data_IF_681987665742
#
_entry.id   IF_681987665742
#
_cell.length_a   1.000
_cell.length_b   1.000
_cell.length_c   1.000
_cell.angle_alpha   90.00
_cell.angle_beta   90.00
_cell.angle_gamma   90.00
#
_symmetry.space_group_name_H-M   'P 1'
#
loop_
_entity.id
_entity.type
_entity.pdbx_description
1 polymer ?
#
# COMPACT_ATOMS: atom_id res chain seq x y z
N UNK A 1 1.16 -16.86 7.54
CA UNK A 1 1.04 -16.21 5.92
C UNK A 1 1.40 -16.75 4.77
N UNK A 2 3.10 -17.37 5.24
CA UNK A 2 3.74 -18.00 4.00
C UNK A 2 2.91 -19.19 3.50
N UNK A 3 3.19 -20.09 4.37
CA UNK A 3 2.29 -21.14 3.97
C UNK A 3 1.01 -21.49 3.31
N UNK A 4 0.65 -20.08 3.19
CA UNK A 4 -0.69 -19.97 2.61
C UNK A 4 -0.81 -19.26 0.75
N UNK A 5 0.52 -19.00 0.54
CA UNK A 5 0.61 -18.18 -0.43
C UNK A 5 0.17 -19.06 -2.31
N UNK A 6 -0.52 -18.17 -2.89
CA UNK A 6 -0.97 -19.15 -4.07
C UNK A 6 0.43 -19.27 -4.63
N UNK A 7 -0.15 -19.60 -6.01
CA UNK A 7 1.31 -20.07 -6.77
C UNK A 7 1.10 -18.97 -7.50
N UNK A 8 0.39 -18.42 -7.99
CA UNK A 8 0.76 -16.36 -8.09
C UNK A 8 1.71 -15.38 -7.34
N UNK A 9 1.37 -15.98 -6.00
CA UNK A 9 2.30 -14.80 -5.16
C UNK A 9 1.25 -14.33 -3.90
N UNK A 10 0.09 -14.65 -4.21
CA UNK A 10 -1.21 -13.59 -3.35
C UNK A 10 -0.84 -14.32 -1.79
N UNK A 11 -0.45 -13.41 -0.78
CA UNK A 11 -0.89 -14.43 0.63
C UNK A 11 -2.35 -13.95 0.67
N UNK A 12 -2.90 -14.78 1.18
CA UNK A 12 -4.45 -14.60 1.76
C UNK A 12 -4.63 -13.33 2.70
N UNK A 13 -5.74 -12.89 2.46
CA UNK A 13 -6.10 -12.14 3.74
C UNK A 13 -6.72 -12.40 4.86
N UNK A 14 -7.60 -13.31 4.37
CA UNK A 14 -7.58 -14.26 6.02
C UNK A 14 -7.27 -15.53 5.43
N UNK A 15 -7.20 -16.22 7.05
CA UNK A 15 -6.82 -17.61 7.10
C UNK A 15 -7.62 -18.02 7.79
N UNK A 16 -8.55 -19.11 8.08
CA UNK A 16 -9.49 -19.49 8.88
C UNK A 16 -8.70 -21.02 9.48
N UNK A 17 -9.11 -21.67 10.49
CA UNK A 17 -9.06 -23.38 10.46
C UNK A 17 -9.76 -24.26 9.38
N UNK A 18 -10.18 -23.83 8.12
CA UNK A 18 -11.30 -24.31 7.45
C UNK A 18 -11.43 -23.69 5.96
N UNK A 19 -11.17 -22.34 6.03
CA UNK A 19 -11.04 -21.61 4.98
C UNK A 19 -9.75 -20.26 4.80
N UNK A 20 -9.73 -20.04 3.60
CA UNK A 20 -8.36 -18.98 3.07
C UNK A 20 -9.39 -18.02 2.13
N UNK A 21 -9.37 -16.67 2.16
CA UNK A 21 -9.61 -15.72 1.54
C UNK A 21 -8.61 -15.16 0.64
N UNK A 22 -8.45 -15.72 -0.51
CA UNK A 22 -6.93 -15.69 -2.05
C UNK A 22 -7.16 -14.49 -2.57
N UNK A 23 -8.84 -14.51 -2.59
CA UNK A 23 -9.15 -13.35 -3.70
C UNK A 23 -8.49 -11.79 -3.71
N UNK A 24 -8.15 -11.81 -2.22
CA UNK A 24 -7.23 -10.40 -1.90
C UNK A 24 -6.11 -11.05 -1.38
N UNK A 25 -5.36 -10.31 -1.05
CA UNK A 25 -4.27 -9.51 -0.11
C UNK A 25 -4.74 -9.25 1.08
N UNK A 26 -3.71 -8.79 1.95
CA UNK A 26 -3.97 -7.50 2.81
C UNK A 26 -1.97 -6.75 2.12
N UNK A 27 -2.32 -5.35 2.68
CA UNK A 27 -1.12 -4.45 2.02
C UNK A 27 0.44 -4.87 2.57
N UNK A 28 1.09 -4.72 1.47
CA UNK A 28 2.61 -5.18 1.20
C UNK A 28 3.51 -4.86 2.16
N UNK A 29 3.77 -5.39 3.35
CA UNK A 29 4.43 -5.01 4.51
C UNK A 29 5.74 -6.51 4.86
N UNK A 30 5.48 -7.16 3.97
CA UNK A 30 6.00 -8.96 4.37
C UNK A 30 7.36 -7.89 4.58
N UNK A 31 8.50 -7.88 3.11
CA UNK A 31 9.61 -7.51 3.21
C UNK A 31 9.77 -6.89 4.08
N UNK A 32 9.48 -5.84 5.00
CA UNK A 32 9.84 -4.81 6.36
C UNK A 32 9.99 -5.49 6.64
N UNK A 33 8.84 -6.41 7.28
CA UNK A 33 8.77 -7.11 8.51
C UNK A 33 10.06 -8.11 8.42
N UNK A 34 10.54 -9.12 7.04
CA UNK A 34 11.23 -10.09 7.35
C UNK A 34 12.71 -9.44 7.74
N UNK A 35 13.06 -7.75 6.95
CA UNK A 35 13.97 -7.16 7.22
C UNK A 35 14.39 -7.10 8.45
N UNK A 36 13.51 -6.92 9.15
CA UNK A 36 13.57 -6.19 10.89
C UNK A 36 13.88 -7.42 11.82
N UNK A 37 12.97 -8.14 11.55
CA UNK A 37 13.12 -9.76 12.20
C UNK A 37 15.15 -10.28 11.97
N UNK A 38 15.37 -9.92 10.25
CA UNK A 38 16.93 -10.47 10.24
C UNK A 38 17.52 -9.73 10.76
N UNK A 39 17.22 -8.04 10.98
CA UNK A 39 18.35 -7.21 11.64
C UNK A 39 18.41 -7.15 13.02
N UNK A 40 17.87 -7.83 13.90
CA UNK A 40 17.44 -8.53 15.37
C UNK A 40 18.09 -9.53 15.37
N UNK A 41 17.65 -10.48 14.80
CA UNK A 41 18.78 -11.97 14.79
C UNK A 41 19.54 -12.55 14.43
N UNK A 42 20.23 -11.37 13.32
CA UNK A 42 21.39 -11.62 12.16
C UNK A 42 21.21 -12.95 11.95
N UNK A 43 20.20 -13.68 11.52
CA UNK A 43 20.29 -14.77 11.07
C UNK A 43 19.97 -14.44 9.63
N UNK A 44 20.92 -15.70 8.56
CA UNK A 44 20.64 -15.17 7.43
C UNK A 44 19.34 -16.53 6.90
N UNK A 45 19.60 -17.80 7.11
CA UNK A 45 18.91 -18.82 6.84
C UNK A 45 17.24 -18.34 7.36
N UNK A 46 16.64 -17.64 7.91
CA UNK A 46 15.72 -16.53 8.05
C UNK A 46 15.27 -15.93 6.27
N UNK A 47 16.13 -15.27 5.95
CA UNK A 47 16.46 -14.80 4.79
C UNK A 47 16.01 -15.19 3.70
N UNK A 48 16.96 -16.14 3.57
CA UNK A 48 17.07 -17.52 3.08
C UNK A 48 15.83 -18.25 2.45
N UNK A 49 15.42 -18.65 3.93
CA UNK A 49 13.81 -19.31 3.31
C UNK A 49 12.82 -18.53 3.11
N UNK A 50 12.36 -17.17 3.01
CA UNK A 50 11.18 -16.41 3.26
C UNK A 50 11.59 -15.55 1.85
N UNK A 51 12.73 -14.96 1.27
CA UNK A 51 13.04 -13.95 0.66
C UNK A 51 12.22 -13.98 -0.81
N UNK A 52 12.37 -15.50 -1.57
CA UNK A 52 11.88 -15.73 -2.78
C UNK A 52 10.32 -15.71 -2.69
N UNK A 53 9.44 -16.13 -1.17
CA UNK A 53 7.97 -16.11 -0.94
C UNK A 53 7.81 -14.45 -1.37
N UNK A 54 8.50 -13.95 -0.42
CA UNK A 54 8.27 -12.25 -0.09
C UNK A 54 8.27 -11.62 -1.41
N UNK A 55 9.35 -12.04 -2.42
CA UNK A 55 9.39 -11.53 -3.52
C UNK A 55 8.36 -11.71 -4.75
N UNK A 56 7.55 -12.94 -4.30
CA UNK A 56 6.91 -13.27 -5.20
C UNK A 56 5.61 -12.61 -5.08
N UNK A 57 5.37 -12.34 -3.68
CA UNK A 57 4.16 -11.19 -3.20
C UNK A 57 4.23 -10.00 -3.86
N UNK A 58 5.52 -9.23 -3.64
CA UNK A 58 5.48 -7.77 -4.13
C UNK A 58 5.78 -8.22 -5.52
N UNK A 59 5.91 -9.11 -6.52
CA UNK A 59 5.70 -9.14 -8.10
C UNK A 59 4.08 -9.38 -8.06
N UNK A 60 3.48 -9.78 -7.45
CA UNK A 60 2.01 -10.35 -7.72
C UNK A 60 1.21 -8.57 -7.73
N UNK A 61 1.68 -8.04 -6.42
CA UNK A 61 1.13 -6.30 -6.63
C UNK A 61 1.04 -5.71 -7.92
N UNK A 62 2.42 -5.63 -8.00
CA UNK A 62 2.36 -5.40 -9.78
C UNK A 62 1.94 -5.59 -10.72
N UNK A 63 1.35 -7.23 -10.78
CA UNK A 63 1.15 -8.03 -12.05
C UNK A 63 -0.70 -7.47 -12.14
N UNK A 64 -1.22 -7.64 -10.43
CA UNK A 64 -2.65 -8.38 -10.43
C UNK A 64 -3.54 -7.03 -9.77
N UNK A 65 -2.63 -5.91 -9.43
CA UNK A 65 -3.21 -4.75 -8.73
C UNK A 65 -2.50 -2.97 -9.44
N UNK A 66 -1.73 -3.65 -11.05
CA UNK A 66 -1.61 -2.40 -11.15
C UNK A 66 -2.90 -1.73 -11.98
N UNK A 67 -3.40 -0.16 -11.72
CA UNK A 67 -4.30 0.17 -12.17
C UNK A 67 -4.42 1.10 -13.51
N UNK A 68 -3.53 1.15 -13.56
CA UNK A 68 -3.56 2.18 -15.19
C UNK A 68 -2.23 2.45 -15.83
N UNK A 69 -1.75 2.98 -16.88
CA UNK A 69 -0.41 3.06 -17.64
C UNK A 69 0.39 4.21 -16.79
N UNK A 70 -0.05 4.49 -15.36
CA UNK A 70 1.21 5.45 -14.62
C UNK A 70 1.88 4.14 -13.54
N UNK A 71 1.33 3.07 -13.81
CA UNK A 71 1.98 2.01 -13.27
C UNK A 71 2.14 2.23 -11.43
N UNK A 72 0.87 2.86 -11.14
CA UNK A 72 0.22 3.15 -9.70
C UNK A 72 -0.82 1.64 -9.41
N UNK A 73 -0.61 1.33 -8.38
CA UNK A 73 -1.76 -0.01 -7.78
C UNK A 73 -2.93 0.78 -7.09
N UNK A 74 -3.82 -0.44 -6.98
CA UNK A 74 -5.33 -0.55 -6.39
C UNK A 74 -5.35 -1.12 -5.22
N UNK A 75 -5.77 -1.32 -4.46
CA UNK A 75 -6.94 -2.60 -4.09
C UNK A 75 -7.97 -2.86 -4.97
N UNK A 76 -8.11 -3.97 -4.50
CA UNK A 76 -9.18 -4.98 -5.49
C UNK A 76 -9.58 -6.47 -4.45
N UNK A 77 -10.48 -7.10 -5.43
CA UNK A 77 -10.84 -8.23 -5.33
C UNK A 77 -10.53 -9.58 -6.88
N UNK A 78 -9.96 -10.53 -6.78
CA UNK A 78 -9.84 -11.08 -8.00
C UNK A 78 -10.99 -12.04 -8.22
N UNK A 79 -11.36 -11.86 -9.54
CA UNK A 79 -12.54 -12.65 -9.60
C UNK A 79 -12.16 -14.11 -10.46
N UNK A 80 -11.40 -14.70 -10.46
CA UNK A 80 -11.03 -15.54 -10.66
C UNK A 80 -10.55 -16.78 -10.05
N UNK A 81 -10.16 -16.39 -8.46
CA UNK A 81 -9.54 -17.41 -7.32
C UNK A 81 -10.51 -16.36 -5.36
N UNK A 82 -10.39 -18.04 -5.54
CA UNK A 82 -10.88 -17.44 -4.05
C UNK A 82 -12.04 -17.62 -3.64
N UNK A 83 -13.23 -17.31 -2.57
CA UNK A 83 -14.22 -17.39 -1.86
C UNK A 83 -14.70 -16.67 -0.96
N UNK A 84 -13.73 -15.84 -0.46
CA UNK A 84 -13.75 -14.07 0.40
C UNK A 84 -15.39 -13.37 0.41
N UNK A 85 -15.55 -13.91 1.40
CA UNK A 85 -16.92 -13.09 2.11
C UNK A 85 -16.81 -11.43 1.26
N UNK A 86 -17.77 -11.28 0.48
CA UNK A 86 -18.13 -10.23 -0.03
C UNK A 86 -17.02 -9.90 -1.78
N UNK A 87 -16.65 -11.01 -1.90
CA UNK A 87 -15.60 -11.57 -3.73
C UNK A 87 -16.15 -10.54 -4.16
N UNK A 88 -15.71 -10.28 -5.29
CA UNK A 88 -16.33 -9.36 -6.33
C UNK A 88 -16.79 -7.96 -6.18
N UNK A 89 -17.04 -7.39 -4.87
CA UNK A 89 -18.01 -6.37 -4.81
C UNK A 89 -16.73 -4.92 -4.04
N UNK A 90 -17.38 -3.96 -4.27
CA UNK A 90 -16.65 -2.92 -3.67
C UNK A 90 -16.20 -3.23 -2.15
N UNK A 91 -17.01 -4.06 -1.36
CA UNK A 91 -16.36 -3.67 -0.34
C UNK A 91 -15.80 -5.08 0.25
N UNK A 92 -15.67 -5.88 -0.85
CA UNK A 92 -14.23 -6.51 -1.22
C UNK A 92 -12.95 -6.12 -1.47
N UNK A 93 -12.92 -5.22 -2.43
CA UNK A 93 -11.98 -4.23 -2.81
C UNK A 93 -11.49 -3.25 -1.53
N UNK A 94 -12.24 -3.10 -0.66
CA UNK A 94 -11.97 -2.34 0.63
C UNK A 94 -10.77 -2.73 1.68
N UNK A 95 -11.91 -4.45 1.49
CA UNK A 95 -11.23 -5.20 2.83
C UNK A 95 -9.96 -5.70 2.63
N UNK A 96 -9.07 -5.76 0.99
CA UNK A 96 -7.90 -5.32 1.29
C UNK A 96 -7.36 -4.25 1.28
N UNK A 97 -7.82 -3.44 1.40
CA UNK A 97 -7.17 -1.77 2.15
C UNK A 97 -6.76 -2.18 3.58
N UNK A 98 -7.30 -3.20 4.49
CA UNK A 98 -7.50 -3.23 6.34
C UNK A 98 -8.27 -1.75 6.71
N UNK A 99 -8.52 -1.37 5.96
CA UNK A 99 -9.15 0.05 6.26
C UNK A 99 -10.74 0.05 5.47
N UNK A 100 -11.97 -1.28 5.59
CA UNK A 100 -12.68 -1.01 4.60
C UNK A 100 -13.83 -0.37 5.12
N UNK A 101 -13.80 0.80 6.44
CA UNK A 101 -14.62 1.30 6.47
C UNK A 101 -14.24 2.80 6.90
N UNK A 102 -13.21 2.98 6.00
CA UNK A 102 -12.48 4.56 5.83
C UNK A 102 -13.19 4.89 4.52
N UNK A 103 -13.58 6.74 4.90
CA UNK A 103 -14.15 7.22 3.71
C UNK A 103 -12.97 7.61 2.67
N UNK A 104 -12.14 7.08 2.64
CA UNK A 104 -10.77 7.51 1.53
C UNK A 104 -11.20 7.02 0.28
N UNK A 105 -11.59 5.55 0.61
CA UNK A 105 -12.46 4.31 -0.51
C UNK A 105 -14.07 5.25 -1.01
N UNK A 106 -14.55 5.90 -0.12
CA UNK A 106 -15.99 5.65 -0.33
C UNK A 106 -16.11 6.67 -1.94
N UNK A 107 -15.26 7.76 -2.20
CA UNK A 107 -15.86 7.91 -3.64
C UNK A 107 -15.11 7.02 -4.79
N UNK A 108 -13.86 6.42 -4.38
CA UNK A 108 -13.67 5.21 -5.55
C UNK A 108 -15.02 4.58 -6.27
N UNK A 109 -14.96 4.43 -7.66
CA UNK A 109 -15.66 3.37 -8.60
C UNK A 109 -15.12 1.82 -8.29
N UNK A 110 -15.80 1.03 -8.27
CA UNK A 110 -15.43 -0.45 -8.77
C UNK A 110 -15.69 -1.06 -9.74
N UNK A 111 -14.74 -1.37 -10.49
CA UNK A 111 -15.04 -1.38 -12.16
C UNK A 111 -14.96 -3.38 -11.30
N UNK A 112 -16.06 -4.04 -11.97
CA UNK A 112 -15.92 -5.57 -11.83
C UNK A 112 -15.46 -6.03 -12.86
N UNK A 113 -15.20 -5.56 -13.88
CA UNK A 113 -14.23 -6.66 -14.83
C UNK A 113 -12.79 -6.49 -14.24
N UNK A 114 -12.47 -5.57 -13.76
CA UNK A 114 -10.84 -5.70 -13.15
C UNK A 114 -10.57 -6.17 -12.26
N UNK A 115 -12.07 -5.84 -11.24
CA UNK A 115 -12.15 -6.02 -9.64
C UNK A 115 -11.02 -5.26 -9.21
N UNK A 116 -10.66 -4.19 -9.27
CA UNK A 116 -9.99 -3.04 -8.56
C UNK A 116 -11.13 -2.16 -8.26
N UNK A 117 -10.64 -1.41 -7.05
CA UNK A 117 -11.15 0.15 -6.93
C UNK A 117 -10.17 1.48 -8.03
N UNK A 118 -10.97 2.11 -8.68
CA UNK A 118 -10.46 3.18 -9.82
C UNK A 118 -9.73 4.12 -8.75
N UNK A 119 -9.39 4.13 -7.88
CA UNK A 119 -8.30 5.07 -7.36
C UNK A 119 -6.94 4.34 -6.88
N UNK A 120 -5.75 5.19 -7.37
CA UNK A 120 -4.90 4.61 -7.11
C UNK A 120 -4.40 5.26 -5.64
N UNK A 121 -3.93 4.35 -4.69
CA UNK A 121 -3.94 4.44 -3.19
C UNK A 121 -2.53 5.26 -2.73
N UNK A 122 -2.73 5.88 -1.70
CA UNK A 122 -1.51 6.96 -1.35
C UNK A 122 -0.88 5.86 -0.21
N UNK A 123 -1.24 5.22 0.48
CA UNK A 123 -0.66 4.34 1.43
C UNK A 123 -0.49 3.08 1.22
N UNK A 124 -0.78 2.24 -0.17
CA UNK A 124 -0.90 1.31 -0.52
C UNK A 124 0.41 1.19 -1.69
N UNK A 125 0.71 2.31 -1.83
CA UNK A 125 1.81 2.62 -3.49
C UNK A 125 3.06 3.06 -2.30
N UNK A 126 2.96 3.54 -1.50
CA UNK A 126 3.97 3.93 -0.26
C UNK A 126 4.42 2.62 0.18
N UNK A 127 3.49 1.95 0.55
CA UNK A 127 3.67 0.41 1.14
C UNK A 127 4.27 -0.24 0.35
N UNK A 128 4.16 -0.55 -0.67
CA UNK A 128 4.69 -0.96 -1.98
C UNK A 128 6.21 -0.80 -2.36
N UNK A 129 6.22 0.92 -2.29
CA UNK A 129 7.45 1.19 -2.45
C UNK A 129 8.78 0.99 -0.81
N UNK A 130 8.23 0.79 -0.10
CA UNK A 130 8.95 0.42 1.09
C UNK A 130 8.90 -1.26 1.06
N UNK A 131 8.43 -1.75 0.26
CA UNK A 131 8.31 -3.43 0.68
C UNK A 131 9.52 -3.24 -0.46
N UNK A 132 9.59 -2.84 -1.62
CA UNK A 132 10.53 -2.55 -3.03
C UNK A 132 12.15 -2.93 -2.41
N UNK A 133 11.83 -1.26 -1.31
CA UNK A 133 13.39 -1.34 -1.31
C UNK A 133 13.89 -2.44 -0.07
N UNK A 134 13.40 -3.03 0.60
CA UNK A 134 13.45 -3.63 1.93
C UNK A 134 13.96 -5.00 1.02
N UNK A 135 13.09 -5.72 0.07
CA UNK A 135 13.57 -6.55 -1.00
C UNK A 135 15.00 -6.12 -1.20
N UNK A 136 15.30 -5.51 -2.10
CA UNK A 136 16.40 -4.86 -2.52
C UNK A 136 17.44 -4.91 -1.35
N UNK A 137 17.37 -4.07 -0.43
CA UNK A 137 18.34 -4.56 0.87
C UNK A 137 18.58 -6.19 1.02
N UNK A 138 17.81 -6.90 0.84
CA UNK A 138 17.79 -8.31 1.47
C UNK A 138 18.77 -8.94 0.03
N UNK A 139 18.21 -8.42 -0.89
CA UNK A 139 18.85 -9.28 -2.19
C UNK A 139 20.45 -8.72 -2.63
N UNK A 140 20.76 -7.43 -2.23
CA UNK A 140 22.16 -7.14 -1.97
C UNK A 140 22.77 -8.11 -0.45
N UNK A 141 22.54 -8.35 0.46
CA UNK A 141 22.83 -9.16 1.57
C UNK A 141 22.72 -10.20 1.05
N UNK A 142 21.98 -11.17 0.14
CA UNK A 142 22.10 -12.48 -0.16
C UNK A 142 23.16 -12.61 -1.58
N UNK A 143 23.87 -11.61 -1.87
CA UNK A 143 24.52 -11.74 -2.84
C UNK A 143 23.55 -11.25 -4.43
N UNK A 144 22.88 -11.06 -4.77
CA UNK A 144 22.12 -11.51 -5.85
C UNK A 144 21.90 -9.72 -6.52
N UNK A 145 22.77 -9.12 -6.92
CA UNK A 145 23.29 -7.57 -7.40
C UNK A 145 21.96 -7.33 -8.16
N UNK A 146 22.29 -8.13 -9.25
CA UNK A 146 21.16 -7.29 -10.80
C UNK A 146 19.60 -7.95 -9.84
N UNK A 147 19.63 -8.21 -8.80
CA UNK A 147 18.14 -8.18 -8.80
C UNK A 147 17.63 -6.94 -7.57
N UNK A 148 18.57 -6.66 -6.68
CA UNK A 148 18.77 -5.47 -6.24
C UNK A 148 18.97 -4.24 -6.99
N UNK A 149 19.77 -4.20 -8.20
CA UNK A 149 19.80 -3.05 -9.44
C UNK A 149 18.25 -2.72 -10.15
N UNK A 150 17.45 -4.13 -9.86
CA UNK A 150 15.96 -3.95 -10.42
C UNK A 150 15.23 -3.60 -9.53
N UNK A 151 15.56 -3.66 -8.85
CA UNK A 151 14.10 -3.17 -7.60
C UNK A 151 14.49 -1.91 -6.77
N UNK A 152 16.24 -1.49 -6.95
CA UNK A 152 16.38 -0.07 -6.57
C UNK A 152 15.61 0.98 -7.77
N UNK A 153 15.92 0.06 -9.05
CA UNK A 153 15.66 1.11 -10.20
C UNK A 153 14.10 1.37 -10.17
N UNK A 154 13.48 0.01 -9.79
CA UNK A 154 11.66 0.50 -9.59
C UNK A 154 11.25 0.90 -8.53
N UNK A 155 11.89 0.79 -7.66
CA UNK A 155 11.73 1.61 -6.14
C UNK A 155 11.63 3.40 -6.60
N UNK A 156 12.85 3.71 -7.36
CA UNK A 156 12.73 4.84 -7.24
C UNK A 156 11.54 5.71 -8.57
N UNK A 157 11.68 4.70 -9.55
CA UNK A 157 10.44 5.13 -10.36
C UNK A 157 9.52 5.32 -9.62
N UNK A 158 8.73 4.82 -8.80
CA UNK A 158 7.92 4.48 -8.01
C UNK A 158 7.86 5.49 -7.23
N UNK A 159 8.53 5.75 -6.71
CA UNK A 159 8.73 7.09 -5.75
C UNK A 159 8.64 8.26 -6.84
N UNK A 160 9.23 8.60 -7.45
CA UNK A 160 8.74 9.65 -8.40
C UNK A 160 7.07 9.71 -8.71
N UNK A 161 6.43 8.62 -9.09
CA UNK A 161 4.76 8.47 -9.35
C UNK A 161 4.39 9.31 -8.39
N UNK A 162 4.88 8.39 -7.10
CA UNK A 162 4.09 9.11 -5.83
C UNK A 162 3.77 10.43 -5.73
N UNK A 163 5.55 10.52 -6.21
CA UNK A 163 5.28 11.62 -5.54
C UNK A 163 4.69 13.35 -6.49
N UNK A 164 4.45 12.87 -7.59
CA UNK A 164 3.92 13.58 -9.07
C UNK A 164 2.53 13.62 -9.30
N UNK A 165 2.18 12.13 -8.76
CA UNK A 165 0.76 12.16 -9.41
C UNK A 165 -0.37 11.53 -8.25
N UNK A 166 0.08 11.58 -6.92
CA UNK A 166 -0.48 11.42 -5.98
C UNK A 166 -0.77 12.85 -4.48
N UNK A 167 0.20 13.68 -5.26
CA UNK A 167 0.32 14.83 -4.47
C UNK A 167 -0.64 15.95 -5.28
N UNK A 168 -1.99 16.19 -4.44
CA UNK A 168 -2.61 17.57 -4.81
C UNK A 168 -2.32 18.99 -4.61
N UNK A 169 -1.51 19.36 -5.22
CA UNK A 169 -0.87 21.02 -5.35
C UNK A 169 -2.03 21.28 -4.85
N UNK A 170 -3.07 21.74 -4.62
CA UNK A 170 -4.20 22.82 -4.48
C UNK A 170 -4.50 22.72 -3.09
N UNK A 171 -4.27 21.43 -2.11
CA UNK A 171 -4.08 20.95 -0.90
C UNK A 171 -2.88 20.70 -0.48
N UNK A 172 -1.99 20.50 -1.26
CA UNK A 172 -0.55 20.88 -0.72
C UNK A 172 -0.42 19.09 0.03
N UNK A 173 -1.23 17.98 -0.19
CA UNK A 173 -1.13 16.58 0.63
C UNK A 173 -1.41 15.82 -0.77
N UNK A 174 -1.08 14.87 -0.10
CA UNK A 174 -1.29 13.34 -0.39
C UNK A 174 -2.15 12.63 -0.80
N UNK A 175 -2.84 12.22 -1.58
CA UNK A 175 -4.39 11.62 -1.67
C UNK A 175 -4.32 10.88 -2.30
N UNK A 176 -5.63 9.75 -2.44
CA UNK A 176 -5.79 8.92 -3.51
C UNK A 176 -6.29 9.63 -4.80
N UNK A 177 -5.95 9.41 -5.83
CA UNK A 177 -6.57 9.88 -6.92
C UNK A 177 -7.05 8.85 -7.76
N UNK A 178 -8.47 9.47 -8.53
CA UNK A 178 -9.33 8.50 -9.02
C UNK A 178 -8.25 8.44 -10.60
N UNK A 179 -8.93 7.35 -11.36
CA UNK A 179 -8.70 7.65 -12.63
C UNK A 179 -9.15 8.18 -13.78
N UNK A 180 -10.22 9.01 -13.06
CA UNK A 180 -10.31 10.41 -13.87
C UNK A 180 -9.91 12.09 -13.48
N UNK A 181 -8.79 11.63 -13.05
CA UNK A 181 -7.45 12.33 -12.57
C UNK A 181 -8.22 13.41 -11.30
N UNK A 182 -9.36 13.36 -10.44
CA UNK A 182 -10.04 13.92 -9.52
C UNK A 182 -9.25 13.41 -8.14
N UNK A 183 -9.47 14.16 -7.29
CA UNK A 183 -8.71 13.74 -6.02
C UNK A 183 -9.70 13.20 -5.04
N UNK A 184 -9.77 12.02 -4.01
CA UNK A 184 -10.64 12.28 -2.94
C UNK A 184 -10.56 13.15 -2.32
N UNK A 185 -11.64 13.40 -1.41
CA UNK A 185 -11.85 14.36 -0.57
C UNK A 185 -11.14 14.21 0.73
N UNK A 186 -11.70 12.53 1.40
CA UNK A 186 -10.93 12.50 2.23
C UNK A 186 -9.50 12.23 2.77
N UNK A 187 -8.85 12.62 3.83
CA UNK A 187 -7.30 12.48 4.20
C UNK A 187 -7.38 11.58 5.42
N UNK A 188 -6.30 10.64 5.30
CA UNK A 188 -6.42 9.60 6.58
C UNK A 188 -4.77 9.48 6.61
N UNK A 189 -4.39 8.97 7.87
CA UNK A 189 -3.04 8.77 8.08
C UNK A 189 -2.15 8.21 7.14
N UNK A 190 -2.71 7.54 6.15
CA UNK A 190 -2.01 7.05 4.76
C UNK A 190 -1.66 8.12 4.00
N UNK A 191 -1.87 8.95 4.04
CA UNK A 191 -1.94 10.58 3.44
C UNK A 191 0.05 10.67 4.05
N UNK A 192 0.10 10.56 4.77
CA UNK A 192 1.58 10.65 5.15
C UNK A 192 2.72 9.55 5.16
N UNK A 193 2.23 7.99 4.70
CA UNK A 193 3.41 7.25 4.52
C UNK A 193 4.21 7.38 3.41
N UNK A 194 4.21 8.80 1.99
CA UNK A 194 4.60 8.83 0.85
C UNK A 194 6.53 9.50 2.20
N UNK A 195 6.33 9.74 3.34
CA UNK A 195 7.51 10.25 4.33
C UNK A 195 7.84 8.97 4.53
N UNK A 196 7.68 8.01 4.78
CA UNK A 196 8.58 7.02 5.33
C UNK A 196 8.67 5.83 3.83
N UNK A 197 8.27 6.38 2.80
CA UNK A 197 8.47 5.59 1.36
C UNK A 197 9.42 6.33 0.93
N UNK A 198 10.07 7.31 1.63
CA UNK A 198 10.54 8.73 1.16
C UNK A 198 10.86 8.99 -0.41
N UNK A 199 8.95 9.02 -0.56
CA UNK A 199 8.56 9.47 -1.90
C UNK A 199 7.94 10.96 -1.97
N UNK A 200 8.25 11.93 -0.87
CA UNK A 200 8.00 12.88 -0.81
C UNK A 200 9.24 13.91 -0.81
N UNK A 201 8.93 14.94 -1.63
CA UNK A 201 10.34 16.11 -1.44
C UNK A 201 10.31 16.81 -0.52
N UNK A 202 11.45 17.53 0.16
CA UNK A 202 11.48 18.10 1.20
C UNK A 202 9.98 19.84 1.65
N UNK A 203 9.94 20.16 0.11
CA UNK A 203 8.53 21.18 0.49
C UNK A 203 7.44 20.21 0.45
N UNK A 204 7.12 18.86 0.25
CA UNK A 204 5.84 18.32 0.47
C UNK A 204 5.84 17.74 1.98
N UNK A 205 6.89 17.15 2.36
CA UNK A 205 7.47 16.98 3.49
C UNK A 205 7.04 18.03 4.83
N UNK A 206 7.50 19.36 4.30
CA UNK A 206 6.79 20.59 5.51
C UNK A 206 5.47 20.69 5.27
N UNK A 207 5.25 20.60 4.13
CA UNK A 207 3.77 20.60 4.07
C UNK A 207 2.76 19.76 4.92
N UNK A 208 3.08 18.39 4.57
CA UNK A 208 2.42 17.27 5.27
C UNK A 208 2.58 17.76 7.01
N UNK A 209 3.91 18.18 7.61
CA UNK A 209 4.37 18.16 8.79
C UNK A 209 3.38 18.93 9.59
N UNK A 210 3.83 20.45 8.69
CA UNK A 210 2.92 21.77 9.29
C UNK A 210 1.50 22.24 8.85
N UNK A 211 1.05 21.97 8.24
CA UNK A 211 -0.42 22.10 7.66
C UNK A 211 -1.17 20.76 8.21
N UNK A 212 -0.55 19.57 8.08
CA UNK A 212 -1.47 19.27 8.48
C UNK A 212 -1.46 18.06 9.71
N UNK A 213 -0.07 17.62 9.95
CA UNK A 213 0.37 16.47 11.67
C UNK A 213 -0.17 16.98 12.62
N UNK A 214 0.96 18.80 12.55
CA UNK A 214 0.57 19.43 13.86
C UNK A 214 -0.54 20.38 13.94
N UNK A 215 -1.66 20.11 12.59
CA UNK A 215 -2.60 21.17 12.78
C UNK A 215 -3.48 20.58 13.54
N UNK A 216 -4.32 21.22 14.61
CA UNK A 216 -5.05 20.94 15.56
C UNK A 216 -6.59 20.59 14.89
N UNK A 217 -6.27 21.58 13.97
CA UNK A 217 -8.06 20.94 12.81
C UNK A 217 -7.68 19.89 12.19
N UNK A 218 -6.27 19.00 11.65
CA UNK A 218 -6.47 18.33 11.16
C UNK A 218 -6.20 16.95 11.80
N UNK A 219 -5.02 16.46 11.84
CA UNK A 219 -4.20 15.18 12.66
C UNK A 219 -3.61 15.86 13.89
N UNK A 220 -3.26 16.80 14.37
CA UNK A 220 -2.53 17.05 15.38
C UNK A 220 -3.70 17.29 16.54
N UNK A 221 -3.39 17.84 18.16
CA UNK A 221 -4.00 18.06 19.14
C UNK A 221 -3.71 16.84 20.32
N UNK A 222 -4.19 16.98 21.41
CA UNK A 222 -4.22 16.27 22.46
C UNK A 222 -4.29 14.79 21.81
N UNK A 223 -4.75 14.07 21.07
CA UNK A 223 -4.85 13.00 20.80
C UNK A 223 -4.31 12.90 19.33
N UNK A 224 -3.28 12.52 19.04
CA UNK A 224 -3.04 12.65 17.39
C UNK A 224 -3.15 11.46 16.48
N UNK A 225 -3.44 12.06 15.69
CA UNK A 225 -3.38 10.81 14.50
C UNK A 225 -4.77 9.96 14.60
N UNK A 226 -5.84 10.73 14.60
CA UNK A 226 -7.37 10.23 14.30
C UNK A 226 -7.20 9.85 12.98
N UNK A 227 -8.43 8.65 12.98
CA UNK A 227 -8.61 7.72 11.71
C UNK A 227 -8.88 8.57 10.53
N UNK A 228 -9.14 9.48 10.17
CA UNK A 228 -9.18 11.09 9.13
C UNK A 228 -9.31 12.06 10.02
N UNK A 229 -8.87 13.23 8.78
CA UNK A 229 -8.75 14.84 9.31
C UNK A 229 -9.68 14.97 9.78
N UNK A 230 -9.67 15.93 11.17
CA UNK A 230 -10.63 16.05 11.95
C UNK A 230 -11.88 17.55 11.35
N UNK A 231 -11.34 17.46 10.04
CA UNK A 231 -12.31 18.19 8.92
C UNK A 231 -13.04 17.22 8.57
N UNK A 232 -12.59 16.32 8.25
CA UNK A 232 -13.35 15.63 7.42
C UNK A 232 -15.54 15.08 8.33
N UNK A 233 -16.07 15.46 7.40
CA UNK A 233 -17.46 15.13 7.85
C UNK A 233 -17.79 13.60 8.23
N UNK A 234 -16.91 13.23 7.91
CA UNK A 234 -16.73 11.38 8.19
C UNK A 234 -16.68 10.89 9.70
N UNK A 235 -15.58 11.19 10.30
CA UNK A 235 -15.07 11.78 11.49
C UNK A 235 -16.13 11.72 12.58
N UNK A 236 -16.66 10.35 13.22
CA UNK A 236 -17.36 10.16 14.71
C UNK A 236 -16.94 11.00 16.08
N UNK A 237 -17.71 11.69 16.19
CA UNK A 237 -17.12 12.46 17.73
C UNK A 237 -17.41 11.38 18.73
#
# INVERSE_FOLDING_TARGET
VVAWQTKEGNYACLVTGNDQWVDRSQPPIAAWVLWNVWQRSQNDEILKQFYESVLRNHEWWHRKRTLNDLGLVAYGTSQDIGNGLYKGTKLGAKNESSMDNSPVHDQAYFNPQSGLLESADVGLNSLLCLDGEMLSLMADHLGQNVKSDELKKRVEQHRERISKWLWDDRREVFANRMVDGSFVNSIAPTSFYPLIAGAASKEQQRSLVENYLLNQNEFGGEYVLPSVSRCDPCLLY
#
